data_IF_022162971659
#
_entry.id   IF_022162971659
#
_cell.length_a   1.000
_cell.length_b   1.000
_cell.length_c   1.000
_cell.angle_alpha   90.00
_cell.angle_beta   90.00
_cell.angle_gamma   90.00
#
_symmetry.space_group_name_H-M   'P 1'
#
loop_
_entity.id
_entity.type
_entity.pdbx_description
1 polymer ?
#
# COMPACT_ATOMS: atom_id res chain seq x y z
N UNK A 1 -22.87 -14.43 -9.16
CA UNK A 1 -21.64 -14.90 -8.96
C UNK A 1 -21.27 -15.36 -7.95
N UNK A 2 -20.43 -16.45 -8.10
CA UNK A 2 -19.89 -17.19 -6.93
C UNK A 2 -18.41 -16.83 -6.80
N UNK A 3 -17.93 -15.50 -6.88
CA UNK A 3 -16.90 -15.34 -6.70
C UNK A 3 -16.08 -16.31 -5.91
N UNK A 4 -14.41 -16.72 -6.15
CA UNK A 4 -13.90 -17.19 -4.91
C UNK A 4 -13.50 -16.50 -4.02
N UNK A 5 -13.46 -15.13 -4.56
CA UNK A 5 -13.24 -13.74 -3.26
C UNK A 5 -14.78 -14.46 -1.81
N UNK A 6 -16.08 -14.83 -2.69
CA UNK A 6 -16.81 -15.19 -1.81
C UNK A 6 -16.66 -16.10 -0.57
N UNK A 7 -15.98 -17.06 -0.65
CA UNK A 7 -15.83 -18.57 -0.35
C UNK A 7 -14.74 -17.91 0.89
N UNK A 8 -13.99 -17.20 0.68
CA UNK A 8 -12.71 -17.35 1.56
C UNK A 8 -12.94 -15.76 2.42
N UNK A 9 -14.14 -14.72 1.97
CA UNK A 9 -14.27 -14.21 2.56
C UNK A 9 -15.05 -13.98 3.45
N UNK A 10 -16.52 -14.70 3.40
CA UNK A 10 -17.15 -15.45 4.73
C UNK A 10 -16.41 -15.79 6.10
N UNK A 11 -15.32 -15.68 6.38
CA UNK A 11 -14.65 -16.02 7.76
C UNK A 11 -13.86 -14.94 8.52
N UNK A 12 -13.75 -13.38 7.29
CA UNK A 12 -13.26 -12.16 7.81
C UNK A 12 -14.15 -11.27 8.19
N UNK A 13 -14.14 -10.37 8.88
CA UNK A 13 -15.02 -9.02 8.95
C UNK A 13 -14.93 -8.23 8.02
N UNK A 14 -16.19 -7.85 7.68
CA UNK A 14 -16.62 -7.01 6.10
C UNK A 14 -15.60 -5.49 6.21
N UNK A 15 -15.54 -4.70 5.30
CA UNK A 15 -14.70 -3.79 5.09
C UNK A 15 -15.55 -2.84 6.25
N UNK A 16 -16.78 -2.57 6.07
CA UNK A 16 -17.24 -1.69 7.10
C UNK A 16 -17.07 -2.07 8.44
N UNK A 17 -17.09 -3.35 8.73
CA UNK A 17 -16.58 -3.57 10.51
C UNK A 17 -15.39 -3.40 10.75
N UNK A 18 -13.97 -3.73 9.62
CA UNK A 18 -12.79 -3.73 9.09
C UNK A 18 -12.32 -1.74 9.62
N UNK A 19 -13.18 -1.11 9.25
CA UNK A 19 -13.12 0.23 9.57
C UNK A 19 -14.20 1.13 10.42
N UNK A 20 -14.79 0.19 11.21
CA UNK A 20 -15.04 0.80 12.31
C UNK A 20 -14.13 0.38 13.69
N UNK A 21 -13.53 -0.65 13.37
CA UNK A 21 -12.14 -1.35 14.34
C UNK A 21 -11.08 -0.13 14.36
N UNK A 22 -10.56 -0.05 13.10
CA UNK A 22 -9.43 0.82 12.60
C UNK A 22 -10.03 2.37 13.26
N UNK A 23 -11.21 2.73 12.83
CA UNK A 23 -11.63 4.23 13.38
C UNK A 23 -10.99 4.66 14.98
N UNK A 24 -11.39 3.47 16.01
CA UNK A 24 -11.19 3.81 17.21
C UNK A 24 -9.20 4.02 17.42
N UNK A 25 -8.78 2.81 16.71
CA UNK A 25 -6.97 3.21 17.06
C UNK A 25 -7.15 4.72 16.15
N UNK A 26 -7.55 5.03 15.34
CA UNK A 26 -7.04 6.20 14.56
C UNK A 26 -7.41 7.51 15.16
N UNK A 27 -8.88 7.88 16.13
CA UNK A 27 -9.59 8.70 16.97
C UNK A 27 -8.32 8.34 17.92
N UNK A 28 -7.90 7.95 18.64
CA UNK A 28 -7.12 7.86 20.04
C UNK A 28 -5.66 8.35 19.60
N UNK A 29 -5.16 8.18 18.19
CA UNK A 29 -3.32 8.13 17.94
C UNK A 29 -3.40 9.46 16.58
N UNK A 30 -4.23 9.70 15.85
CA UNK A 30 -4.28 10.29 14.94
C UNK A 30 -3.12 9.88 13.65
N UNK A 31 -3.03 10.57 12.87
CA UNK A 31 -2.33 10.50 11.55
C UNK A 31 -0.69 11.03 12.21
N UNK A 32 0.05 10.58 11.15
CA UNK A 32 1.46 11.18 11.28
C UNK A 32 2.03 12.25 10.58
N UNK A 33 3.03 13.23 10.65
CA UNK A 33 3.99 13.75 9.95
C UNK A 33 5.13 13.41 9.76
N UNK A 34 6.26 12.74 9.14
CA UNK A 34 7.73 12.35 8.65
C UNK A 34 8.43 13.17 7.95
N UNK A 35 9.49 13.38 8.91
CA UNK A 35 10.76 14.32 7.86
C UNK A 35 11.25 13.82 6.93
N UNK A 36 11.49 14.63 6.14
CA UNK A 36 12.30 14.14 4.56
C UNK A 36 13.59 14.65 5.39
N UNK A 37 14.78 13.88 4.37
CA UNK A 37 15.72 13.70 5.35
C UNK A 37 16.88 14.67 4.16
N UNK A 38 15.63 14.97 2.68
CA UNK A 38 16.19 16.07 1.68
C UNK A 38 15.05 16.68 0.83
N UNK A 39 15.15 17.51 0.16
CA UNK A 39 13.92 18.00 -0.99
C UNK A 39 13.61 17.17 -1.39
N UNK A 40 14.13 16.14 -2.36
CA UNK A 40 13.81 15.05 -2.90
C UNK A 40 14.38 13.93 -2.71
N UNK A 41 13.38 13.44 -1.68
CA UNK A 41 13.58 12.27 -0.95
C UNK A 41 12.85 10.70 -1.48
N UNK A 42 13.72 9.92 -1.43
CA UNK A 42 13.02 8.45 -1.66
C UNK A 42 12.09 7.70 -0.76
N UNK A 43 10.65 7.09 -1.75
CA UNK A 43 9.77 5.84 -1.33
C UNK A 43 10.02 4.79 -2.17
N UNK A 44 10.13 3.85 -0.94
CA UNK A 44 10.48 2.41 -1.69
C UNK A 44 8.84 1.70 -1.21
N UNK A 45 8.68 1.06 -2.57
CA UNK A 45 7.28 0.40 -2.92
C UNK A 45 7.11 -0.69 -2.83
N UNK A 46 6.54 -1.69 -2.39
CA UNK A 46 6.72 -3.41 -2.41
C UNK A 46 4.79 -3.82 -2.27
N UNK A 47 4.63 -4.89 -2.88
CA UNK A 47 3.74 -5.60 -2.75
C UNK A 47 3.93 -7.22 -2.66
N UNK A 48 2.79 -7.82 -2.54
CA UNK A 48 2.94 -9.34 -3.00
C UNK A 48 4.07 -10.35 -2.64
N UNK A 49 4.03 -10.00 -0.88
CA UNK A 49 5.69 -10.68 -0.34
C UNK A 49 5.37 -12.14 -0.41
N UNK A 50 4.01 -12.01 0.33
CA UNK A 50 3.48 -13.36 0.43
C UNK A 50 4.16 -14.39 1.36
N UNK A 51 4.84 -13.30 2.36
CA UNK A 51 6.09 -14.60 3.00
C UNK A 51 4.99 -15.38 3.73
N UNK A 52 6.39 -16.38 3.65
CA UNK A 52 5.85 -17.28 4.62
C UNK A 52 7.38 -18.10 5.27
N UNK A 53 7.52 -19.38 5.51
CA UNK A 53 8.47 -19.66 6.25
C UNK A 53 9.96 -19.09 5.22
N UNK A 54 9.85 -19.23 4.32
CA UNK A 54 11.28 -18.89 3.01
C UNK A 54 10.57 -16.67 3.16
N UNK A 55 12.00 -16.33 3.10
CA UNK A 55 11.26 -14.72 3.42
C UNK A 55 12.65 -13.92 3.03
N UNK A 56 13.02 -14.16 1.35
CA UNK A 56 14.65 -14.10 1.03
C UNK A 56 14.59 -12.59 0.53
N UNK A 57 13.33 -12.12 -0.15
CA UNK A 57 13.19 -11.06 -0.85
C UNK A 57 12.79 -9.58 -0.21
N UNK A 58 11.82 -10.46 1.38
CA UNK A 58 11.39 -9.33 2.23
C UNK A 58 12.86 -8.77 2.92
N UNK A 59 13.12 -10.14 3.52
CA UNK A 59 14.76 -9.63 4.47
C UNK A 59 15.35 -8.56 3.53
N UNK A 60 15.59 -8.50 2.11
CA UNK A 60 16.39 -7.92 1.38
C UNK A 60 15.84 -6.33 1.18
N UNK A 61 14.29 -6.42 0.80
CA UNK A 61 13.77 -5.26 0.52
C UNK A 61 13.79 -4.35 2.36
N UNK A 62 13.89 -4.70 3.42
CA UNK A 62 13.97 -4.18 4.39
C UNK A 62 15.33 -3.89 4.42
N UNK A 63 16.24 -4.64 4.26
CA UNK A 63 17.56 -4.19 4.65
C UNK A 63 17.68 -2.65 3.07
N UNK A 64 17.77 -3.25 2.01
CA UNK A 64 17.93 -1.72 1.12
C UNK A 64 17.20 -0.52 2.13
N UNK A 65 16.13 -0.85 1.69
CA UNK A 65 15.43 0.74 2.38
C UNK A 65 15.82 1.23 3.56
N UNK A 66 16.21 0.39 4.38
CA UNK A 66 16.63 0.97 5.96
C UNK A 66 18.51 1.46 6.03
N UNK A 67 18.99 0.77 4.59
CA UNK A 67 20.40 1.53 4.53
C UNK A 67 19.91 2.93 3.78
N UNK A 68 19.44 3.00 3.11
CA UNK A 68 19.21 4.35 2.19
C UNK A 68 19.00 5.21 2.82
N UNK A 69 19.79 6.20 3.44
CA UNK A 69 19.93 7.54 3.99
C UNK A 69 18.70 8.42 3.27
N UNK A 70 18.32 8.08 2.49
CA UNK A 70 17.27 9.28 1.45
C UNK A 70 15.59 8.94 1.46
N UNK A 71 15.74 7.74 2.24
CA UNK A 71 14.48 7.12 2.31
C UNK A 71 13.74 7.12 3.48
N UNK A 72 12.92 8.40 3.71
CA UNK A 72 11.93 8.29 5.45
C UNK A 72 11.02 7.24 5.67
N UNK A 73 10.48 6.73 4.49
CA UNK A 73 9.39 5.64 4.72
C UNK A 73 9.50 5.12 3.08
N UNK A 74 9.10 3.81 4.04
CA UNK A 74 8.47 2.25 2.77
C UNK A 74 7.10 2.40 2.85
N UNK A 75 6.93 1.74 1.86
CA UNK A 75 5.38 1.26 1.59
C UNK A 75 4.95 0.04 0.84
N UNK A 76 4.59 -1.17 1.78
CA UNK A 76 4.24 -2.42 1.62
C UNK A 76 2.25 -2.21 0.95
N UNK A 77 2.15 -1.99 -0.64
CA UNK A 77 0.96 -2.42 -0.74
C UNK A 77 -0.43 -3.47 -0.49
N UNK A 78 -0.11 -4.51 0.33
CA UNK A 78 -0.38 -5.32 1.00
C UNK A 78 0.05 -7.00 0.28
N UNK A 79 -1.32 -8.08 0.53
CA UNK A 79 -0.49 -9.54 0.62
C UNK A 79 1.14 -9.40 1.36
N UNK A 80 1.12 -9.23 2.35
CA UNK A 80 2.59 -9.39 3.03
C UNK A 80 2.50 -10.46 3.12
N UNK A 81 1.56 -11.53 3.94
CA UNK A 81 1.73 -13.09 4.22
C UNK A 81 1.32 -13.83 3.54
N UNK A 82 1.50 -14.78 3.11
CA UNK A 82 0.00 -15.77 2.36
C UNK A 82 -0.61 -16.65 3.12
N UNK A 83 -1.08 -17.22 2.62
CA UNK A 83 -2.73 -17.83 3.48
C UNK A 83 -2.58 -18.36 4.55
N UNK A 84 -1.71 -18.22 5.56
CA UNK A 84 -1.12 -18.86 6.73
C UNK A 84 -0.93 -17.84 7.60
N UNK A 85 -0.92 -18.29 8.71
CA UNK A 85 -0.43 -17.31 9.71
C UNK A 85 0.87 -17.10 9.74
N UNK A 86 1.90 -16.33 9.17
CA UNK A 86 3.15 -16.19 8.86
C UNK A 86 3.44 -14.30 9.18
N UNK A 87 2.57 -13.80 10.36
CA UNK A 87 2.82 -12.83 10.61
C UNK A 87 3.89 -12.61 12.16
N UNK A 88 4.26 -13.46 12.17
CA UNK A 88 5.00 -13.47 13.66
C UNK A 88 6.91 -14.11 13.00
N UNK A 89 6.20 -14.53 11.94
CA UNK A 89 7.56 -15.13 11.16
C UNK A 89 7.85 -13.46 9.96
N UNK A 90 7.18 -13.09 9.65
CA UNK A 90 7.59 -11.15 8.61
C UNK A 90 7.84 -10.84 9.76
N UNK A 91 7.04 -10.38 11.27
CA UNK A 91 8.24 -9.55 11.80
C UNK A 91 9.00 -9.84 12.49
N UNK A 92 9.65 -11.16 13.06
CA UNK A 92 10.57 -11.53 13.08
C UNK A 92 11.92 -11.67 12.34
N UNK A 93 11.44 -11.74 11.05
CA UNK A 93 12.23 -11.37 9.85
C UNK A 93 12.43 -9.73 10.06
N UNK A 94 11.40 -9.16 10.10
CA UNK A 94 11.56 -7.51 10.08
C UNK A 94 12.80 -6.87 10.95
N UNK A 95 12.10 -7.50 12.40
CA UNK A 95 13.13 -7.24 13.75
C UNK A 95 14.64 -7.46 13.29
N UNK A 96 15.05 -8.76 12.81
CA UNK A 96 16.66 -9.27 12.92
C UNK A 96 17.51 -8.68 11.66
N UNK A 97 16.53 -7.20 10.65
CA UNK A 97 17.38 -6.54 9.90
C UNK A 97 18.27 -5.41 10.60
N UNK A 98 19.05 -5.38 10.35
CA UNK A 98 19.88 -4.03 11.12
C UNK A 98 19.41 -2.67 10.33
N UNK A 99 19.12 -1.50 11.58
CA UNK A 99 18.67 -0.48 10.93
C UNK A 99 19.94 0.36 11.29
N UNK A 100 19.94 1.03 9.81
CA UNK A 100 20.75 2.31 9.92
C UNK A 100 20.55 3.50 11.62
N UNK A 101 21.15 3.57 12.07
CA UNK A 101 21.09 4.25 13.95
C UNK A 101 20.42 5.93 13.63
N UNK A 102 20.98 6.48 12.36
CA UNK A 102 20.45 7.63 11.91
C UNK A 102 19.82 7.94 11.11
N UNK A 103 18.67 7.00 11.11
CA UNK A 103 17.09 6.87 10.43
C UNK A 103 16.52 6.17 11.44
N UNK A 104 15.16 6.34 11.19
CA UNK A 104 14.02 6.25 11.73
C UNK A 104 13.32 5.22 10.74
N UNK A 105 12.89 4.07 11.82
CA UNK A 105 12.72 2.76 10.78
C UNK A 105 10.81 3.49 10.42
N UNK A 106 10.44 2.93 9.29
CA UNK A 106 9.10 3.61 9.13
C UNK A 106 8.93 2.53 7.27
N UNK A 107 7.81 1.65 8.40
CA UNK A 107 7.11 0.76 6.81
C UNK A 107 5.72 1.22 7.29
N UNK A 108 4.98 1.64 6.04
CA UNK A 108 3.68 2.15 5.78
C UNK A 108 2.89 0.64 5.32
N UNK A 109 1.89 0.05 5.90
CA UNK A 109 1.24 -1.29 5.02
C UNK A 109 -0.13 -0.88 4.69
N UNK A 110 -0.57 -1.26 3.34
CA UNK A 110 -2.18 -1.27 3.24
C UNK A 110 -2.71 -2.80 3.30
N UNK A 111 -3.60 -3.12 3.67
CA UNK A 111 -4.06 -4.56 3.70
C UNK A 111 -4.68 -5.02 2.65
N UNK A 112 -3.83 -6.50 2.09
CA UNK A 112 -3.82 -6.95 1.03
C UNK A 112 -5.06 -7.85 1.32
N UNK A 113 -5.79 -8.83 0.87
CA UNK A 113 -6.62 -10.29 0.88
C UNK A 113 -5.84 -11.14 1.36
N UNK A 114 -5.04 -11.91 1.43
CA UNK A 114 -4.50 -12.47 1.92
C UNK A 114 -4.28 -12.33 3.51
N UNK A 115 -3.72 -10.75 3.97
CA UNK A 115 -3.53 -10.43 4.92
C UNK A 115 -4.72 -10.35 6.25
N UNK A 116 -6.12 -10.50 5.18
CA UNK A 116 -7.30 -11.01 5.97
C UNK A 116 -8.28 -11.88 5.86
N UNK A 117 -7.91 -12.73 5.13
CA UNK A 117 -8.58 -14.12 4.87
C UNK A 117 -8.41 -14.80 5.78
N UNK A 118 -8.86 -16.01 6.08
CA UNK A 118 -8.62 -17.52 6.57
C UNK A 118 -8.83 -17.06 7.94
N UNK A 119 -9.20 -16.00 8.58
CA UNK A 119 -9.58 -15.01 10.14
C UNK A 119 -8.10 -14.50 10.61
N UNK A 120 -7.59 -14.27 9.41
CA UNK A 120 -5.94 -13.31 9.99
C UNK A 120 -6.63 -12.32 10.26
N UNK A 121 -7.48 -11.29 10.01
CA UNK A 121 -7.46 -9.93 10.44
C UNK A 121 -7.41 -9.38 12.10
N UNK A 122 -7.44 -10.45 12.96
CA UNK A 122 -6.97 -10.55 14.36
C UNK A 122 -5.32 -10.44 14.40
N UNK A 123 -4.80 -11.15 14.00
CA UNK A 123 -3.46 -10.65 13.47
C UNK A 123 -3.13 -9.39 12.86
N UNK A 124 -3.60 -9.41 11.38
CA UNK A 124 -3.32 -8.00 10.76
C UNK A 124 -3.16 -7.23 11.92
N UNK A 125 -4.43 -6.55 12.20
CA UNK A 125 -4.69 -5.74 13.34
C UNK A 125 -3.74 -5.49 14.64
N UNK A 126 -3.21 -6.84 14.92
CA UNK A 126 -1.81 -6.50 16.23
C UNK A 126 -1.03 -6.17 15.62
N UNK A 127 -0.52 -6.43 14.33
CA UNK A 127 0.79 -5.37 14.22
C UNK A 127 0.27 -4.30 13.57
N UNK A 128 -0.54 -3.91 12.80
CA UNK A 128 -0.73 -2.96 11.94
C UNK A 128 -1.78 -1.92 12.30
N UNK A 129 -2.08 -2.04 13.36
CA UNK A 129 -3.21 -1.50 14.12
C UNK A 129 -4.55 -1.26 13.43
N UNK A 130 -4.25 -0.12 12.02
CA UNK A 130 -5.54 -0.02 11.11
C UNK A 130 -5.28 -0.51 9.87
N UNK A 131 -6.27 -0.21 8.84
CA UNK A 131 -6.21 -0.65 7.68
C UNK A 131 -6.38 0.76 6.68
N UNK A 132 -6.84 1.64 7.12
CA UNK A 132 -6.81 2.91 6.25
C UNK A 132 -6.23 4.45 7.34
N UNK A 133 -5.89 5.03 6.86
CA UNK A 133 -4.83 5.89 7.49
C UNK A 133 -4.01 6.81 6.38
N UNK A 134 -3.76 8.35 6.49
CA UNK A 134 -2.91 9.06 5.90
C UNK A 134 -1.95 9.33 6.27
N UNK A 135 -0.34 9.75 5.94
CA UNK A 135 0.45 10.22 6.78
C UNK A 135 1.17 11.33 5.26
N UNK A 136 1.55 11.99 6.23
CA UNK A 136 2.26 13.37 5.18
C UNK A 136 4.15 13.21 5.02
N UNK A 137 4.60 13.49 4.21
CA UNK A 137 6.18 13.63 4.87
C UNK A 137 6.29 15.10 4.35
N UNK A 138 7.22 16.06 5.19
CA UNK A 138 7.82 17.38 4.97
C UNK A 138 8.74 17.36 5.35
N UNK A 139 9.45 17.97 4.06
CA UNK A 139 10.79 18.04 3.42
C UNK A 139 11.65 19.05 4.49
N UNK A 140 12.76 19.20 4.15
CA UNK A 140 13.26 20.50 4.78
C UNK A 140 12.87 21.82 4.50
N UNK A 141 12.75 22.12 3.33
CA UNK A 141 11.79 23.75 3.09
C UNK A 141 10.70 23.89 3.51
N UNK A 142 9.86 23.19 4.00
CA UNK A 142 8.42 22.52 4.80
C UNK A 142 6.91 22.07 3.31
N UNK A 143 7.36 21.92 2.41
CA UNK A 143 6.49 21.45 1.27
C UNK A 143 6.17 19.93 1.93
N UNK A 144 4.98 18.97 1.46
CA UNK A 144 3.92 18.27 1.90
C UNK A 144 3.81 17.54 1.11
N UNK A 145 4.00 16.35 1.19
CA UNK A 145 3.13 15.14 0.06
C UNK A 145 2.54 14.47 1.22
N UNK A 146 1.09 14.21 0.77
CA UNK A 146 0.53 13.52 1.29
C UNK A 146 0.30 11.95 0.50
N UNK A 147 0.28 11.15 1.53
CA UNK A 147 -0.28 9.75 0.90
C UNK A 147 -1.34 8.78 1.92
N UNK A 148 -2.45 8.24 1.07
CA UNK A 148 -3.69 8.66 1.62
C UNK A 148 -3.87 6.92 1.22
N UNK A 149 -3.85 5.93 2.37
CA UNK A 149 -3.64 4.75 2.66
C UNK A 149 -5.24 4.30 2.62
N UNK A 150 -6.03 3.17 2.06
CA UNK A 150 -6.64 2.54 2.15
C UNK A 150 -7.21 1.40 1.55
N UNK A 151 -7.96 0.39 2.50
CA UNK A 151 -8.32 -0.94 2.42
C UNK A 151 -9.79 -1.14 1.44
N UNK A 152 -8.58 -2.17 0.23
CA UNK A 152 -9.35 -2.61 -0.78
C UNK A 152 -9.51 -4.23 -0.58
N UNK A 153 -9.07 -4.59 0.30
CA UNK A 153 -8.78 -6.21 0.65
C UNK A 153 -9.68 -7.00 -0.11
N UNK A 154 -11.23 -6.81 0.16
CA UNK A 154 -12.25 -7.34 -0.48
C UNK A 154 -12.72 -7.03 -1.88
N UNK A 155 -11.99 -5.91 -2.31
CA UNK A 155 -12.38 -5.83 -3.85
C UNK A 155 -13.55 -4.73 -3.77
N UNK A 156 -13.23 -3.74 -2.93
CA UNK A 156 -14.66 -2.93 -2.00
C UNK A 156 -13.52 -2.06 -1.23
N UNK A 157 -14.72 -0.42 -1.12
CA UNK A 157 -13.68 0.10 -0.11
C UNK A 157 -15.02 0.48 1.03
N UNK A 158 -15.87 -0.22 0.49
CA UNK A 158 -17.06 0.14 1.42
C UNK A 158 -17.57 1.63 1.29
N UNK A 159 -18.86 2.09 2.12
CA UNK A 159 -19.50 3.20 2.46
C UNK A 159 -19.19 3.87 2.84
N UNK A 160 -18.31 3.77 4.56
CA UNK A 160 -17.51 4.10 5.26
C UNK A 160 -16.60 4.97 4.83
N UNK A 161 -15.44 3.64 4.38
CA UNK A 161 -14.41 4.40 3.70
C UNK A 161 -14.47 5.27 2.66
N UNK A 162 -15.57 5.23 2.03
CA UNK A 162 -15.69 6.14 0.59
C UNK A 162 -15.46 7.40 1.28
N UNK A 163 -16.67 7.50 2.50
CA UNK A 163 -17.10 9.33 3.26
C UNK A 163 -15.88 9.38 3.62
N UNK A 164 -15.02 8.88 4.15
CA UNK A 164 -13.74 9.13 4.85
C UNK A 164 -12.54 9.54 3.86
N UNK A 165 -12.63 8.98 2.87
CA UNK A 165 -11.52 9.59 1.57
C UNK A 165 -12.44 10.78 0.78
N UNK A 166 -13.65 10.80 0.74
CA UNK A 166 -13.82 12.10 0.58
C UNK A 166 -13.68 13.23 1.18
N UNK A 167 -13.75 12.71 2.88
CA UNK A 167 -13.66 14.05 3.77
C UNK A 167 -12.37 14.35 3.79
N UNK A 168 -11.21 13.36 3.65
CA UNK A 168 -9.95 13.38 4.02
C UNK A 168 -9.29 14.71 2.45
N UNK A 169 -10.07 14.12 1.45
CA UNK A 169 -9.27 14.67 0.04
C UNK A 169 -9.88 15.70 -0.05
N UNK A 170 -11.29 16.43 0.48
CA UNK A 170 -11.62 17.82 0.47
C UNK A 170 -10.95 18.13 1.83
N UNK A 171 -10.57 17.99 2.88
CA UNK A 171 -9.15 18.74 3.57
C UNK A 171 -8.10 18.43 2.80
N UNK A 172 -7.28 17.79 2.32
CA UNK A 172 -6.50 18.32 1.42
C UNK A 172 -6.37 18.99 1.14
N UNK A 173 -7.53 19.38 -0.22
CA UNK A 173 -7.85 21.16 -1.10
C UNK A 173 -7.71 22.25 -0.51
N UNK A 174 -7.73 22.26 1.17
CA UNK A 174 -7.69 23.17 1.62
C UNK A 174 -5.70 23.23 2.62
N UNK A 175 -4.86 22.66 2.31
CA UNK A 175 -3.68 22.70 2.61
C UNK A 175 -3.17 22.66 1.18
N UNK A 176 -1.66 22.64 1.09
CA UNK A 176 -1.06 23.31 -0.01
C UNK A 176 0.05 21.80 0.08
N UNK A 177 -0.60 20.84 -0.05
CA UNK A 177 0.08 19.76 -0.61
C UNK A 177 1.10 19.60 -2.10
N UNK A 178 2.65 19.05 -1.82
CA UNK A 178 2.98 19.36 -3.41
C UNK A 178 2.50 17.95 -4.08
N UNK A 179 2.54 16.76 -3.83
CA UNK A 179 1.55 15.84 -3.84
C UNK A 179 0.58 15.07 -3.00
N UNK A 180 -0.36 14.41 -3.69
CA UNK A 180 -1.24 13.42 -3.30
C UNK A 180 -1.10 12.19 -3.60
N UNK A 181 -0.80 10.86 -3.25
CA UNK A 181 -0.23 9.84 -3.71
C UNK A 181 -1.34 8.90 -2.84
N UNK A 182 -2.73 8.06 -3.60
CA UNK A 182 -3.19 7.02 -3.13
C UNK A 182 -3.24 5.59 -3.02
N UNK A 183 -2.78 5.24 -1.72
CA UNK A 183 -1.76 3.58 -1.67
C UNK A 183 -2.87 2.70 -1.17
N UNK A 184 -3.12 1.44 -2.08
CA UNK A 184 -4.61 0.48 -2.11
C UNK A 184 -3.72 -0.61 -2.46
N UNK A 185 -4.01 -1.71 -1.78
CA UNK A 185 -3.53 -3.16 -2.70
C UNK A 185 -4.61 -3.58 -3.87
N UNK A 186 -5.49 -3.66 -3.91
CA UNK A 186 -7.06 -3.87 -5.70
C UNK A 186 -6.84 -2.93 -6.19
N UNK A 187 -6.23 -3.05 -7.84
CA UNK A 187 -6.32 -2.49 -8.77
C UNK A 187 -7.17 -2.10 -9.41
N UNK A 188 -7.59 -1.19 -10.33
CA UNK A 188 -8.28 -0.25 -11.00
C UNK A 188 -9.02 -0.81 -12.13
N UNK A 189 -8.20 -1.42 -12.92
CA UNK A 189 -8.15 -2.26 -14.16
C UNK A 189 -8.33 -3.33 -14.54
N UNK A 190 -9.14 -4.14 -14.99
CA UNK A 190 -8.46 -5.38 -15.59
C UNK A 190 -7.17 -5.58 -16.54
N UNK A 191 -6.26 -6.29 -16.61
CA UNK A 191 -5.55 -6.95 -17.69
C UNK A 191 -6.04 -7.67 -18.65
N UNK A 192 -5.83 -6.86 -19.68
CA UNK A 192 -6.54 -7.97 -21.41
C UNK A 192 -6.10 -9.05 -21.18
N UNK A 193 -6.69 -10.31 -21.15
CA UNK A 193 -6.26 -11.27 -21.38
C UNK A 193 -6.32 -12.33 -20.85
N UNK A 194 -5.54 -12.41 -19.37
CA UNK A 194 -5.50 -12.66 -18.27
C UNK A 194 -6.15 -13.32 -17.68
N UNK A 195 -5.80 -14.70 -17.31
CA UNK A 195 -6.83 -15.53 -16.51
C UNK A 195 -6.20 -15.37 -15.18
N UNK A 196 -5.62 -14.56 -14.85
CA UNK A 196 -5.25 -14.42 -13.42
C UNK A 196 -5.99 -13.01 -12.57
N UNK A 197 -5.68 -12.74 -11.71
CA UNK A 197 -6.52 -11.89 -10.39
C UNK A 197 -7.00 -10.79 -11.73
N UNK A 198 -8.49 -10.54 -11.00
CA UNK A 198 -8.68 -9.40 -11.95
C UNK A 198 -9.13 -8.25 -10.66
N UNK A 199 -9.09 -7.15 -10.93
CA UNK A 199 -9.86 -6.40 -10.63
C UNK A 199 -10.92 -6.54 -9.90
N UNK A 200 -11.21 -6.29 -8.58
CA UNK A 200 -12.89 -6.53 -7.70
C UNK A 200 -13.80 -5.64 -7.55
N UNK A 201 -13.08 -4.40 -7.94
CA UNK A 201 -14.39 -3.86 -7.75
C UNK A 201 -15.06 -3.41 -8.81
N UNK A 202 -16.72 -3.09 -8.29
CA UNK A 202 -17.54 -2.51 -9.16
C UNK A 202 -17.15 -1.69 -10.77
N UNK A 203 -17.85 -1.56 -11.30
CA UNK A 203 -17.45 -0.24 -12.52
C UNK A 203 -17.89 0.68 -11.84
N UNK A 204 -19.32 1.05 -11.00
CA UNK A 204 -19.67 1.89 -10.22
C UNK A 204 -18.72 2.15 -9.30
N UNK A 205 -18.19 1.42 -8.54
CA UNK A 205 -16.88 1.75 -7.69
C UNK A 205 -16.12 2.19 -8.02
N UNK A 206 -15.06 1.68 -9.07
CA UNK A 206 -13.95 2.21 -9.84
C UNK A 206 -14.18 3.73 -10.55
N UNK A 207 -15.65 4.09 -10.87
CA UNK A 207 -15.61 5.12 -11.85
C UNK A 207 -16.03 5.98 -10.57
N UNK A 208 -16.36 6.10 -9.04
CA UNK A 208 -16.44 6.61 -8.01
C UNK A 208 -15.23 7.52 -7.87
N UNK A 209 -14.14 6.34 -7.87
CA UNK A 209 -13.14 6.15 -6.83
C UNK A 209 -11.89 7.54 -7.83
N UNK A 210 -12.46 6.87 -9.71
CA UNK A 210 -11.31 7.85 -10.12
C UNK A 210 -11.89 9.10 -10.24
N UNK A 211 -12.58 9.35 -10.42
CA UNK A 211 -13.53 10.54 -10.24
C UNK A 211 -13.31 11.45 -9.14
N UNK A 212 -13.81 11.14 -8.07
CA UNK A 212 -12.79 11.27 -6.54
C UNK A 212 -11.82 12.03 -6.01
N UNK A 213 -10.74 11.17 -7.23
CA UNK A 213 -9.43 10.95 -6.77
C UNK A 213 -9.17 12.06 -7.80
N UNK A 214 -9.24 12.44 -9.45
CA UNK A 214 -9.47 13.34 -9.91
C UNK A 214 -9.81 14.92 -9.80
N UNK A 215 -11.23 14.55 -8.83
CA UNK A 215 -11.55 15.78 -8.56
C UNK A 215 -10.69 16.49 -7.82
N UNK A 216 -9.82 15.38 -7.31
CA UNK A 216 -9.02 16.35 -5.65
C UNK A 216 -7.51 16.53 -5.83
N UNK A 217 -7.34 16.08 -7.82
CA UNK A 217 -5.86 16.03 -7.52
C UNK A 217 -5.35 15.10 -7.32
N UNK A 218 -5.49 13.79 -7.17
CA UNK A 218 -4.31 13.05 -6.70
C UNK A 218 -3.34 12.73 -8.37
N UNK A 219 -2.01 12.85 -7.96
CA UNK A 219 -0.75 12.64 -8.63
C UNK A 219 -1.16 11.39 -9.24
N UNK A 220 -1.20 10.30 -8.26
CA UNK A 220 -0.62 9.07 -8.50
C UNK A 220 -1.37 7.79 -7.43
N UNK A 221 -2.04 6.40 -7.58
CA UNK A 221 -2.19 5.88 -7.02
C UNK A 221 -1.85 4.06 -7.47
N UNK A 222 -0.92 3.86 -6.33
CA UNK A 222 -0.08 2.70 -6.28
C UNK A 222 -0.79 1.43 -5.41
N UNK A 223 -0.69 0.80 -6.81
CA UNK A 223 -1.64 -0.88 -5.94
C UNK A 223 -1.08 -2.13 -6.31
N UNK A 224 -1.49 -3.26 -5.73
CA UNK A 224 -0.40 -4.70 -5.95
C UNK A 224 -1.58 -5.93 -6.56
N UNK A 225 -1.63 -6.62 -6.19
CA UNK A 225 -3.15 -8.11 -6.22
C UNK A 225 -2.57 -9.08 -7.38
N UNK A 226 -2.07 -8.34 -8.49
CA UNK A 226 -2.63 -8.62 -9.92
C UNK A 226 -0.88 -9.94 -10.00
N UNK A 227 0.06 -9.52 -9.43
CA UNK A 227 1.59 -9.77 -9.75
C UNK A 227 2.13 -9.55 -11.18
N UNK A 228 1.49 -8.40 -11.22
CA UNK A 228 2.56 -7.64 -13.13
C UNK A 228 2.56 -6.36 -12.59
N UNK A 229 3.17 -6.06 -13.74
CA UNK A 229 3.84 -4.12 -13.72
C UNK A 229 2.59 -4.20 -14.68
N UNK A 230 1.91 -2.41 -14.42
CA UNK A 230 1.33 -2.33 -15.45
C UNK A 230 1.12 -0.62 -14.61
N UNK A 231 0.79 0.51 -15.68
CA UNK A 231 0.92 2.02 -15.47
C UNK A 231 -0.43 2.00 -16.50
N UNK A 232 -1.19 2.63 -15.99
CA UNK A 232 -2.34 2.94 -16.62
C UNK A 232 -2.42 5.25 -16.59
N UNK A 233 -2.42 5.84 -17.56
CA UNK A 233 -2.63 7.13 -17.78
C UNK A 233 -4.11 7.25 -17.53
N UNK A 234 -4.97 8.16 -16.33
CA UNK A 234 -5.81 8.69 -16.31
C UNK A 234 -6.15 10.27 -16.10
N UNK A 235 -6.42 11.11 -17.32
CA UNK A 235 -5.87 12.29 -17.38
C UNK A 235 -4.47 12.53 -16.42
N UNK A 236 -4.39 13.30 -16.29
CA UNK A 236 -3.32 13.54 -15.05
C UNK A 236 -2.36 12.98 -14.42
N UNK A 237 -3.95 11.91 -13.69
CA UNK A 237 -3.07 10.93 -12.75
C UNK A 237 -2.84 9.52 -13.33
N UNK A 238 -1.43 9.37 -12.79
CA UNK A 238 -0.59 7.41 -13.18
C UNK A 238 -1.16 6.96 -12.00
N UNK A 239 -2.00 5.77 -12.80
CA UNK A 239 -2.32 4.62 -11.58
C UNK A 239 -1.10 3.46 -11.98
N UNK A 240 -0.82 2.99 -10.92
CA UNK A 240 0.24 2.13 -11.09
C UNK A 240 0.24 0.67 -10.57
N UNK A 241 0.38 -0.50 -11.45
CA UNK A 241 0.27 -1.59 -10.32
C UNK A 241 1.80 -1.92 -10.52
N UNK A 242 2.24 -2.70 -9.00
CA UNK A 242 3.31 -3.08 -8.72
C UNK A 242 3.24 -4.17 -9.06
N UNK A 243 4.55 -5.31 -9.28
CA UNK A 243 5.29 -6.10 -9.50
C UNK A 243 5.10 -6.85 -8.28
N UNK A 244 4.83 -8.13 -8.18
CA UNK A 244 4.89 -8.79 -6.73
C UNK A 244 6.42 -9.09 -6.56
N UNK A 245 6.46 -9.43 -5.11
CA UNK A 245 7.62 -9.80 -4.89
C UNK A 245 7.72 -10.71 -4.01
N UNK A 246 7.12 -11.84 -4.45
CA UNK A 246 6.90 -13.57 -3.86
C UNK A 246 8.26 -14.19 -3.97
N UNK A 247 8.89 -14.89 -3.36
CA UNK A 247 10.03 -15.46 -3.84
C UNK A 247 10.14 -16.86 -4.70
N UNK A 248 9.13 -17.20 -5.18
CA UNK A 248 8.95 -18.20 -6.13
C UNK A 248 8.62 -17.46 -7.58
N UNK A 249 8.14 -15.85 -7.42
CA UNK A 249 7.73 -15.11 -9.11
C UNK A 249 9.66 -15.05 -9.33
N UNK A 250 8.94 -15.27 -10.60
CA UNK A 250 10.41 -15.02 -12.11
C UNK A 250 10.70 -13.75 -12.30
N UNK A 251 10.04 -13.30 -12.03
CA UNK A 251 10.09 -11.77 -12.60
C UNK A 251 9.81 -10.68 -10.94
N UNK A 252 10.35 -10.66 -10.15
CA UNK A 252 10.00 -10.11 -8.96
C UNK A 252 10.51 -8.55 -8.90
N UNK A 253 9.57 -7.42 -8.67
CA UNK A 253 10.24 -6.03 -8.69
C UNK A 253 10.25 -5.46 -7.12
N UNK A 254 10.48 -4.72 -6.91
CA UNK A 254 9.89 -3.16 -6.11
C UNK A 254 9.91 -1.71 -6.71
N UNK A 255 9.40 -0.97 -6.44
CA UNK A 255 9.32 0.11 -7.29
C UNK A 255 10.07 1.07 -5.86
N UNK A 256 11.46 2.15 -6.90
CA UNK A 256 11.07 2.90 -6.08
C UNK A 256 11.03 4.39 -6.65
N UNK A 257 10.85 5.10 -5.81
CA UNK A 257 10.06 6.45 -5.94
C UNK A 257 11.09 7.35 -5.64
N UNK A 258 11.01 8.61 -6.45
CA UNK A 258 11.92 9.76 -6.06
C UNK A 258 11.01 11.16 -6.09
N UNK A 259 10.60 11.45 -5.27
CA UNK A 259 9.60 12.92 -4.66
C UNK A 259 10.38 13.85 -4.38
N UNK A 260 10.10 14.66 -5.94
CA UNK A 260 10.76 15.92 -6.04
C UNK A 260 9.94 16.67 -6.44
N UNK A 261 10.28 17.53 -7.37
CA UNK A 261 8.85 19.00 -7.98
C UNK A 261 8.62 18.18 -8.85
N UNK A 262 8.67 16.76 -9.35
CA UNK A 262 7.77 16.24 -10.00
C UNK A 262 7.79 14.84 -9.56
N UNK A 263 7.26 13.35 -9.45
CA UNK A 263 7.51 11.91 -9.00
C UNK A 263 7.84 11.53 -9.81
N UNK A 264 9.21 11.19 -10.07
CA UNK A 264 9.59 9.75 -10.87
C UNK A 264 9.96 8.80 -10.09
N UNK A 265 9.23 7.44 -10.95
CA UNK A 265 9.83 6.02 -10.62
C UNK A 265 10.07 5.38 -11.40
N UNK A 266 11.12 4.22 -10.71
CA UNK A 266 11.66 2.62 -11.25
C UNK A 266 11.50 1.94 -10.59
N UNK A 267 11.52 0.86 -11.50
CA UNK A 267 11.04 -0.16 -10.87
C UNK A 267 12.58 -1.58 -11.10
N UNK A 268 12.78 -2.07 -9.49
CA UNK A 268 14.33 -2.44 -9.48
C UNK A 268 14.28 -3.72 -9.55
N UNK A 269 14.36 -4.67 -10.21
CA UNK A 269 14.21 -6.52 -10.38
C UNK A 269 15.09 -6.69 -9.18
N UNK A 270 14.79 -7.93 -8.32
CA UNK A 270 15.40 -8.96 -7.28
C UNK A 270 15.45 -10.13 -7.73
N UNK A 271 15.33 -10.51 -9.07
CA UNK A 271 15.22 -11.70 -9.62
C UNK A 271 16.96 -11.99 -9.26
N UNK A 272 17.47 -12.05 -8.72
CA UNK A 272 18.89 -12.89 -8.47
C UNK A 272 18.78 -13.04 -7.07
N UNK A 273 17.60 -12.73 -6.43
CA UNK A 273 17.86 -12.57 -4.87
C UNK A 273 17.06 -14.02 -4.68
N UNK A 274 18.17 -14.93 -3.77
CA UNK A 274 17.15 -16.13 -3.65
C UNK A 274 17.98 -16.72 -2.53
#
# INVERSE_FOLDING_TARGET
RLDMVGMFAGTSPKIDERFEESKVYNDQHGFTTLQAPVEDYRVYVCTDTHVTKTQTRWTYFIDTYRQDSLCPVAVHLGDIIDAQNYFDEMYSAYQAVPLNPAKKDTLMAVAGNHDIYFKQWPEYIKYFKTCYYYFIVETPSGKKDLFVVYDSADGTVGSKQLQWLRETLEWADKQNFRHIVACTHTHFFKRDGSQGHTSNYTQEETYALLNLFEKHGVDMVWSGHDHSREITQVKEMTCIVVDSMKDEDKKPFYMLVTMGEKIDYDFVSVADIQ
#
